data_IF_975923646340
#
_entry.id   IF_975923646340
#
_cell.length_a   1.000
_cell.length_b   1.000
_cell.length_c   1.000
_cell.angle_alpha   90.00
_cell.angle_beta   90.00
_cell.angle_gamma   90.00
#
_symmetry.space_group_name_H-M   'P 1'
#
loop_
_entity.id
_entity.type
_entity.pdbx_description
1 polymer ?
#
# COMPACT_ATOMS: atom_id res chain seq x y z
N UNK A 1 4.87 9.26 15.71
CA UNK A 1 3.78 8.82 14.52
C UNK A 1 3.93 8.59 13.26
N UNK A 2 4.25 7.46 12.60
CA UNK A 2 4.49 7.95 11.32
C UNK A 2 3.60 8.23 10.17
N UNK A 3 3.66 9.09 9.33
CA UNK A 3 2.70 9.73 8.70
C UNK A 3 2.11 8.13 7.72
N UNK A 4 0.79 8.83 7.43
CA UNK A 4 0.50 7.70 6.63
C UNK A 4 1.72 7.47 5.01
N UNK A 5 2.10 8.36 4.45
CA UNK A 5 3.11 8.35 3.24
C UNK A 5 4.19 7.42 3.98
N UNK A 6 4.87 7.52 4.67
CA UNK A 6 5.81 7.12 5.65
C UNK A 6 5.78 5.22 5.65
N UNK A 7 4.04 5.34 6.30
CA UNK A 7 3.50 3.58 6.51
C UNK A 7 3.60 2.79 5.03
N UNK A 8 2.86 3.66 4.06
CA UNK A 8 2.38 3.18 2.64
C UNK A 8 4.24 3.09 2.10
N UNK A 9 5.29 3.93 2.22
CA UNK A 9 6.12 3.54 1.53
C UNK A 9 7.17 2.28 1.99
N UNK A 10 6.53 2.28 3.57
CA UNK A 10 7.59 1.04 4.43
C UNK A 10 6.95 -0.11 4.20
N UNK A 11 5.35 -0.20 3.97
CA UNK A 11 4.82 -1.39 3.17
C UNK A 11 5.51 -1.90 1.76
N UNK A 12 5.54 -0.77 1.07
CA UNK A 12 6.20 -1.10 -0.47
C UNK A 12 7.62 -1.54 -0.46
N UNK A 13 8.23 -0.93 0.54
CA UNK A 13 9.89 -1.67 0.76
C UNK A 13 10.03 -3.06 1.43
N UNK A 14 9.01 -3.51 2.07
CA UNK A 14 8.73 -4.73 2.02
C UNK A 14 8.10 -5.74 1.17
N UNK A 15 7.81 -5.25 0.27
CA UNK A 15 7.50 -6.15 -1.10
C UNK A 15 5.70 -6.14 -1.04
N UNK A 16 5.09 -5.34 -0.33
CA UNK A 16 3.85 -5.08 -0.52
C UNK A 16 3.70 -4.32 -2.07
N UNK A 17 2.35 -4.65 -2.49
CA UNK A 17 1.93 -3.89 -3.76
C UNK A 17 0.46 -3.29 -3.26
N UNK A 18 0.24 -2.12 -3.64
CA UNK A 18 -1.19 -1.27 -3.41
C UNK A 18 -1.98 -0.83 -4.79
N UNK A 19 -2.76 -0.77 -5.04
CA UNK A 19 -3.43 -0.82 -6.00
C UNK A 19 -4.72 0.03 -6.16
N UNK A 20 -5.74 0.19 -7.19
CA UNK A 20 -6.50 1.10 -7.35
C UNK A 20 -6.99 0.26 -8.59
N UNK A 21 -8.38 -0.47 -8.35
CA UNK A 21 -9.29 -0.95 -9.41
C UNK A 21 -10.04 0.02 -10.30
N UNK A 22 -10.63 -0.29 -11.04
CA UNK A 22 -11.52 0.66 -12.25
C UNK A 22 -12.47 1.16 -11.67
N UNK A 23 -13.25 0.35 -10.55
CA UNK A 23 -14.08 0.67 -9.58
C UNK A 23 -13.80 1.58 -8.25
N UNK A 24 -12.55 2.40 -8.33
CA UNK A 24 -11.77 3.28 -7.58
C UNK A 24 -11.90 2.51 -6.06
N UNK A 25 -11.77 1.28 -5.99
CA UNK A 25 -11.33 0.63 -4.78
C UNK A 25 -10.15 -0.15 -4.38
N UNK A 26 -9.04 -0.25 -3.25
CA UNK A 26 -8.11 0.32 -2.90
C UNK A 26 -7.78 -1.55 -2.57
N UNK A 27 -7.08 -1.89 -3.22
CA UNK A 27 -6.23 -3.14 -2.50
C UNK A 27 -4.97 -3.28 -2.25
N UNK A 28 -4.60 -4.51 -1.73
CA UNK A 28 -3.06 -4.37 -1.06
C UNK A 28 -3.23 -5.53 -0.60
N UNK A 29 -1.52 -5.90 -1.15
CA UNK A 29 -1.10 -7.75 -0.83
C UNK A 29 0.58 -7.11 -0.37
N UNK A 30 0.50 -8.28 0.33
CA UNK A 30 2.10 -8.39 0.88
C UNK A 30 2.98 -9.97 0.26
N UNK A 31 3.65 -10.64 -0.92
CA UNK A 31 4.08 -11.71 -0.96
C UNK A 31 5.38 -11.78 0.05
N UNK A 32 6.23 -11.48 0.42
CA UNK A 32 7.09 -11.89 1.36
C UNK A 32 6.16 -12.98 2.87
N UNK A 33 6.85 -14.06 2.95
CA UNK A 33 6.83 -14.90 3.76
C UNK A 33 7.76 -13.82 4.92
N UNK A 34 7.26 -12.90 5.46
CA UNK A 34 7.77 -12.45 7.12
C UNK A 34 8.24 -12.47 7.74
N UNK A 35 9.60 -12.20 8.27
CA UNK A 35 9.75 -12.23 9.94
C UNK A 35 8.96 -11.05 10.71
N UNK A 36 9.35 -10.95 11.82
CA UNK A 36 8.51 -10.09 13.25
C UNK A 36 8.47 -8.61 12.74
N UNK A 37 9.31 -7.86 11.42
CA UNK A 37 9.25 -6.53 11.46
C UNK A 37 8.49 -6.79 10.08
N UNK A 38 8.07 -7.06 9.11
CA UNK A 38 7.00 -7.69 8.36
C UNK A 38 6.17 -7.56 8.62
N UNK A 39 5.81 -8.20 9.47
CA UNK A 39 4.23 -8.52 10.42
C UNK A 39 4.11 -7.17 11.14
N UNK A 40 4.23 -6.39 11.64
CA UNK A 40 4.63 -5.24 12.00
C UNK A 40 4.53 -3.77 11.38
N UNK A 41 5.25 -3.90 10.10
CA UNK A 41 4.88 -3.28 8.72
C UNK A 41 3.70 -3.34 7.92
N UNK A 42 3.48 -4.51 7.75
CA UNK A 42 2.24 -4.83 7.10
C UNK A 42 0.81 -4.74 7.98
N UNK A 43 0.92 -4.68 9.50
CA UNK A 43 -0.18 -4.77 10.85
C UNK A 43 -0.53 -2.85 10.15
N UNK A 44 0.48 -2.45 10.52
CA UNK A 44 0.98 -0.81 10.71
C UNK A 44 -0.06 -0.55 9.44
N UNK A 45 0.16 -0.63 8.31
CA UNK A 45 -0.04 -0.66 6.74
C UNK A 45 -1.66 -0.66 6.77
N UNK A 46 -2.06 -1.96 7.17
CA UNK A 46 -3.83 -2.61 7.16
C UNK A 46 -4.50 -2.04 7.98
N UNK A 47 -4.27 -1.07 9.27
CA UNK A 47 -4.43 -0.44 9.90
C UNK A 47 -4.76 0.99 9.61
N UNK A 48 -3.44 1.39 8.97
CA UNK A 48 -3.40 2.97 8.35
C UNK A 48 -5.39 2.93 6.86
N UNK A 49 -4.65 1.91 6.44
CA UNK A 49 -5.97 1.68 5.25
C UNK A 49 -7.53 1.84 5.76
N UNK A 50 -7.17 1.21 6.83
CA UNK A 50 -8.92 1.06 7.57
C UNK A 50 -9.10 2.10 7.75
N UNK A 51 -8.05 2.74 8.40
CA UNK A 51 -8.93 4.54 9.05
C UNK A 51 -8.81 5.33 8.14
N UNK A 52 -8.25 5.59 6.72
CA UNK A 52 -8.31 6.44 5.68
C UNK A 52 -8.01 6.03 4.46
N UNK A 53 -8.86 5.23 4.05
CA UNK A 53 -8.79 4.47 2.78
C UNK A 53 -8.22 5.36 1.64
N UNK A 54 -9.58 6.91 1.76
CA UNK A 54 -8.95 7.74 0.46
C UNK A 54 -8.12 8.50 0.29
N UNK A 55 -7.28 9.15 1.61
CA UNK A 55 -5.93 9.29 1.45
C UNK A 55 -4.66 8.59 1.23
N UNK A 56 -5.32 6.90 1.29
CA UNK A 56 -4.33 6.18 0.70
C UNK A 56 -4.43 5.82 -0.81
N UNK A 57 -5.70 5.90 -1.42
CA UNK A 57 -6.21 6.02 -2.85
C UNK A 57 -5.22 7.11 -3.30
N UNK A 58 -5.40 8.21 -2.88
CA UNK A 58 -4.56 9.42 -3.16
C UNK A 58 -2.95 9.57 -3.83
N UNK A 59 -2.65 8.67 -2.32
CA UNK A 59 -1.25 8.26 -2.90
C UNK A 59 -0.35 7.24 -3.73
N UNK A 60 -1.41 6.23 -3.77
CA UNK A 60 -1.61 5.35 -5.21
C UNK A 60 -1.78 5.98 -6.74
N UNK A 61 -2.58 7.00 -6.14
CA UNK A 61 -2.45 7.58 -7.44
C UNK A 61 -1.24 8.79 -7.62
N UNK A 62 -1.09 8.95 -7.07
CA UNK A 62 0.44 10.07 -7.13
C UNK A 62 1.68 9.18 -7.23
N UNK A 63 1.88 8.28 -6.72
CA UNK A 63 3.03 7.32 -6.76
C UNK A 63 3.24 5.89 -7.70
N UNK A 64 1.76 5.55 -7.94
CA UNK A 64 1.68 4.10 -8.47
C UNK A 64 2.11 4.73 -10.13
N UNK A 65 2.09 3.59 -10.61
CA UNK A 65 2.07 3.23 -12.13
C UNK A 65 0.67 2.92 -13.03
N UNK A 66 0.22 3.14 -13.49
CA UNK A 66 -0.77 2.77 -14.20
C UNK A 66 -0.02 1.18 -15.24
N UNK A 67 -0.89 -0.08 -14.88
CA UNK A 67 -0.72 -0.88 -15.31
C UNK A 67 -2.34 -1.48 -16.07
N UNK A 68 -2.67 -1.64 -17.25
CA UNK A 68 -3.25 -1.97 -17.71
C UNK A 68 -4.72 -0.76 -17.41
N UNK A 69 -5.64 -1.68 -16.87
CA UNK A 69 -6.70 -1.18 -15.97
C UNK A 69 -6.97 -0.56 -14.62
N UNK A 70 -5.57 -0.67 -13.91
CA UNK A 70 -5.20 -0.93 -12.13
C UNK A 70 -4.26 0.16 -12.34
N UNK A 71 -4.02 0.91 -11.14
CA UNK A 71 -3.13 2.26 -10.78
C UNK A 71 -2.15 1.48 -9.30
N UNK A 72 -1.07 0.85 -9.84
CA UNK A 72 -0.36 -0.59 -8.77
C UNK A 72 0.92 0.22 -8.52
N UNK A 73 0.91 0.86 -6.69
CA UNK A 73 2.30 0.81 -6.29
C UNK A 73 3.02 -0.16 -5.85
N UNK A 74 3.88 -0.61 -6.35
CA UNK A 74 5.09 -1.34 -5.36
C UNK A 74 6.28 -0.97 -5.49
N UNK A 75 7.34 -1.67 -4.94
CA UNK A 75 8.32 -1.74 -5.17
C UNK A 75 9.79 -1.65 -6.02
N UNK A 76 10.84 -1.26 -5.89
CA UNK A 76 11.81 -0.89 -7.23
C UNK A 76 12.15 -1.95 -7.12
#
# INVERSE_FOLDING_TARGET
MASLIETARAFVAIGGRVWIDPANRLGAIVDAEGDAECEATSRAFFTAKAADPAALATLVREYGQPQGRFIVWQGA
#
